data_IF_591316163143
#
_entry.id   IF_591316163143
#
_cell.length_a   1.000
_cell.length_b   1.000
_cell.length_c   1.000
_cell.angle_alpha   90.00
_cell.angle_beta   90.00
_cell.angle_gamma   90.00
#
_symmetry.space_group_name_H-M   'P 1'
#
loop_
_entity.id
_entity.type
_entity.pdbx_description
1 polymer ?
#
# COMPACT_ATOMS: atom_id res chain seq x y z
N UNK A 1 6.59 0.08 10.73
CA UNK A 1 7.72 0.51 10.59
C UNK A 1 8.97 -0.24 11.76
N UNK A 2 9.74 -1.47 11.21
CA UNK A 2 10.91 -1.71 12.18
C UNK A 2 11.86 -0.68 12.30
N UNK A 3 11.38 0.28 13.44
CA UNK A 3 12.27 1.09 13.93
C UNK A 3 13.63 0.19 14.39
N UNK A 4 14.76 0.09 13.41
CA UNK A 4 15.91 -0.50 14.03
C UNK A 4 16.84 0.21 13.25
N UNK A 5 17.13 1.21 14.09
CA UNK A 5 18.31 2.41 14.01
C UNK A 5 19.55 1.05 14.38
N UNK A 6 20.00 0.14 13.36
CA UNK A 6 21.25 -0.11 13.31
C UNK A 6 22.55 0.19 12.55
N UNK A 7 23.29 1.49 12.70
CA UNK A 7 24.11 1.58 11.85
C UNK A 7 24.78 0.69 10.43
N UNK A 8 24.64 -0.33 11.19
CA UNK A 8 25.38 -2.07 10.10
C UNK A 8 24.97 -1.98 8.91
N UNK A 9 23.28 -1.78 8.34
CA UNK A 9 22.56 -1.78 7.74
C UNK A 9 23.07 -0.39 6.74
N UNK A 10 23.57 0.46 6.94
CA UNK A 10 24.06 1.90 5.88
C UNK A 10 25.26 1.05 4.99
N UNK A 11 25.74 -0.38 5.08
CA UNK A 11 26.58 -1.29 3.88
C UNK A 11 24.90 -1.77 2.56
N UNK A 12 24.70 -0.44 1.85
CA UNK A 12 24.12 0.07 1.03
C UNK A 12 24.90 -0.82 -0.21
N UNK A 13 24.84 -2.18 -0.38
CA UNK A 13 25.49 -3.03 -1.24
C UNK A 13 23.98 -2.86 -3.14
N UNK A 14 24.95 -2.86 -3.91
CA UNK A 14 24.27 -2.64 -5.47
C UNK A 14 22.80 -3.76 -5.77
N UNK A 15 21.98 -4.50 -4.58
CA UNK A 15 21.09 -5.18 -4.94
C UNK A 15 19.96 -4.53 -4.09
N UNK A 16 20.09 -2.92 -3.45
CA UNK A 16 18.71 -2.39 -3.04
C UNK A 16 18.36 -1.28 -3.59
N UNK A 17 17.77 -1.07 -3.56
CA UNK A 17 16.40 0.77 -3.82
C UNK A 17 15.72 0.95 -2.86
N UNK A 18 15.85 1.90 -2.10
CA UNK A 18 15.34 2.47 -0.91
C UNK A 18 14.88 1.67 0.05
N UNK A 19 15.81 0.77 0.17
CA UNK A 19 15.01 -0.28 1.30
C UNK A 19 14.57 -1.74 1.09
N UNK A 20 14.13 -1.77 -0.71
CA UNK A 20 13.34 -2.43 -0.98
C UNK A 20 14.84 -3.62 -2.08
N UNK A 21 14.80 -4.82 -1.42
CA UNK A 21 15.34 -5.50 -2.29
C UNK A 21 15.16 -5.72 -3.91
N UNK A 22 16.31 -5.51 -4.59
CA UNK A 22 16.16 -5.26 -6.51
C UNK A 22 14.92 -6.30 -6.67
N UNK A 23 15.50 -7.97 -6.51
CA UNK A 23 14.77 -8.77 -6.88
C UNK A 23 13.38 -9.15 -6.46
N UNK A 24 12.73 -8.46 -5.33
CA UNK A 24 11.50 -8.45 -4.67
C UNK A 24 10.76 -7.59 -5.78
N UNK A 25 11.32 -6.20 -6.18
CA UNK A 25 10.85 -5.45 -6.84
C UNK A 25 10.57 -5.91 -8.29
N UNK A 26 11.09 -6.54 -9.00
CA UNK A 26 11.12 -7.59 -9.91
C UNK A 26 10.31 -8.87 -9.99
N UNK A 27 10.02 -9.15 -8.83
CA UNK A 27 9.36 -10.75 -8.53
C UNK A 27 7.52 -9.64 -8.58
N UNK A 28 7.58 -8.21 -7.96
CA UNK A 28 6.27 -7.73 -8.05
C UNK A 28 5.77 -7.36 -9.20
N UNK A 29 6.79 -6.36 -9.71
CA UNK A 29 6.57 -6.27 -11.57
C UNK A 29 6.15 -7.32 -12.11
N UNK A 30 6.38 -8.64 -11.91
CA UNK A 30 6.12 -9.88 -13.06
C UNK A 30 4.55 -10.24 -12.34
N UNK A 31 4.57 -10.23 -10.93
CA UNK A 31 2.80 -10.97 -10.37
C UNK A 31 2.18 -9.69 -10.92
N UNK A 32 2.41 -8.33 -10.80
CA UNK A 32 1.71 -7.45 -10.90
C UNK A 32 1.25 -7.38 -12.41
N UNK A 33 2.23 -7.54 -13.30
CA UNK A 33 1.69 -7.77 -15.01
C UNK A 33 0.27 -8.77 -14.75
N UNK A 34 0.23 -9.61 -14.42
CA UNK A 34 -0.42 -10.98 -14.65
C UNK A 34 -1.70 -10.90 -14.22
N UNK A 35 -1.65 -9.35 -13.22
CA UNK A 35 -3.36 -9.58 -12.45
C UNK A 35 -3.71 -8.28 -13.35
N UNK A 36 -5.71 -8.71 -13.69
CA UNK A 36 -6.44 -7.31 -13.92
C UNK A 36 -7.03 -6.42 -12.84
N UNK A 37 -6.70 -5.65 -13.30
CA UNK A 37 -7.75 -4.26 -12.13
C UNK A 37 -9.11 -4.52 -12.52
N UNK A 38 -10.13 -4.60 -11.44
CA UNK A 38 -11.01 -4.88 -10.79
C UNK A 38 -12.34 -3.17 -10.99
N UNK A 39 -11.02 -1.87 -11.64
CA UNK A 39 -11.95 -1.27 -12.15
C UNK A 39 -11.74 -0.87 -13.72
N UNK A 40 -10.74 -0.66 -14.47
CA UNK A 40 -10.49 -0.64 -15.56
C UNK A 40 -10.11 -2.13 -16.77
N UNK A 41 -9.76 -2.86 -16.15
CA UNK A 41 -10.36 -4.47 -16.76
C UNK A 41 -8.80 -5.06 -17.44
N UNK A 42 -7.76 -3.80 -17.11
CA UNK A 42 -6.53 -4.08 -17.81
C UNK A 42 -5.75 -4.04 -17.46
N UNK A 43 -4.21 -5.15 -17.59
CA UNK A 43 -3.81 -6.04 -16.99
C UNK A 43 -2.39 -4.72 -15.90
N UNK A 44 -1.75 -4.98 -15.27
CA UNK A 44 -0.65 -4.09 -14.28
C UNK A 44 -1.13 -3.91 -13.01
N UNK A 45 -2.70 -4.63 -12.36
CA UNK A 45 -2.83 -4.07 -10.35
C UNK A 45 -1.83 -5.03 -10.06
N UNK A 46 -1.15 -4.18 -9.58
CA UNK A 46 0.16 -4.27 -8.70
C UNK A 46 -0.83 -4.01 -7.36
N UNK A 47 -1.38 -3.19 -7.02
CA UNK A 47 -2.25 -2.65 -5.71
C UNK A 47 -3.41 -3.73 -5.43
N UNK A 48 -3.57 -4.41 -4.11
CA UNK A 48 -4.40 -5.23 -3.55
C UNK A 48 -4.35 -4.81 -2.38
N UNK A 49 -6.08 -4.73 -2.20
CA UNK A 49 -6.86 -4.43 -0.21
C UNK A 49 -5.71 -5.26 0.28
N UNK A 50 -5.75 -5.00 1.52
CA UNK A 50 -4.70 -5.14 2.70
C UNK A 50 -6.32 -5.97 3.28
N UNK A 51 -6.93 -5.90 3.12
CA UNK A 51 -8.17 -6.95 3.82
C UNK A 51 -7.90 -8.62 3.10
N UNK A 52 -7.23 -10.20 3.86
CA UNK A 52 -6.37 -11.17 2.71
C UNK A 52 -8.09 -11.72 2.33
N UNK A 53 -9.08 -11.44 2.54
CA UNK A 53 -10.42 -11.93 1.72
C UNK A 53 -10.82 -11.24 0.85
N UNK A 54 -10.27 -10.08 0.70
CA UNK A 54 -10.68 -9.04 -0.38
C UNK A 54 -10.12 -9.64 -1.82
N UNK A 55 -11.05 -9.49 -2.98
CA UNK A 55 -10.22 -9.90 -4.20
C UNK A 55 -9.82 -8.50 -5.64
N UNK A 56 -9.96 -7.26 -4.28
CA UNK A 56 -10.12 -5.89 -5.13
C UNK A 56 -8.85 -5.85 -5.52
N UNK A 57 -8.25 -5.69 -6.37
CA UNK A 57 -6.72 -5.11 -6.86
C UNK A 57 -7.06 -4.13 -8.31
N UNK A 58 -5.98 -3.26 -8.22
CA UNK A 58 -6.00 -2.12 -9.03
C UNK A 58 -4.48 -1.61 -9.29
N UNK A 59 -4.79 -0.48 -10.75
CA UNK A 59 -3.57 -0.19 -10.74
C UNK A 59 -3.97 1.08 -9.25
N UNK A 60 -2.78 2.29 -8.97
CA UNK A 60 -2.84 3.62 -7.92
C UNK A 60 -4.27 4.32 -8.07
N UNK A 61 -3.71 4.92 -9.56
CA UNK A 61 -5.20 5.78 -10.09
C UNK A 61 -6.61 5.37 -9.93
N UNK A 62 -6.25 3.68 -9.93
CA UNK A 62 -8.25 3.53 -10.32
C UNK A 62 -8.29 2.84 -9.03
N UNK A 63 -7.56 2.80 -7.40
CA UNK A 63 -8.17 2.21 -6.51
C UNK A 63 -8.64 4.06 -5.89
N UNK A 64 -8.32 5.38 -6.19
CA UNK A 64 -8.52 6.45 -6.26
C UNK A 64 -10.06 6.80 -6.65
N UNK A 65 -9.62 6.47 -7.64
CA UNK A 65 -10.80 6.82 -8.56
C UNK A 65 -12.30 5.85 -8.34
N UNK A 66 -12.10 5.05 -7.80
CA UNK A 66 -13.19 4.08 -7.16
C UNK A 66 -13.24 3.96 -5.72
N UNK A 67 -12.67 5.68 -5.09
CA UNK A 67 -12.83 6.37 -3.48
C UNK A 67 -12.34 5.06 -2.78
N UNK A 68 -11.17 3.78 -3.22
CA UNK A 68 -9.86 3.61 -1.96
C UNK A 68 -9.52 4.94 -1.21
N UNK A 69 -8.82 3.84 -0.62
CA UNK A 69 -7.32 4.71 -0.16
C UNK A 69 -6.06 3.89 0.10
N UNK A 70 -4.58 4.35 -0.22
CA UNK A 70 -3.49 4.04 0.09
C UNK A 70 -2.83 4.98 1.44
N UNK A 71 -2.25 4.44 2.49
CA UNK A 71 -1.85 5.09 3.08
C UNK A 71 -0.29 5.03 3.18
N UNK A 72 0.28 5.88 2.74
CA UNK A 72 2.12 6.09 3.13
C UNK A 72 2.71 5.70 4.35
N UNK A 73 2.37 4.86 4.79
CA UNK A 73 2.95 4.75 6.37
C UNK A 73 3.12 2.93 6.79
N UNK A 74 3.63 2.95 7.26
CA UNK A 74 4.37 1.72 7.95
C UNK A 74 4.48 0.77 6.70
N UNK A 75 3.39 -0.34 6.18
CA UNK A 75 3.83 -1.49 5.46
C UNK A 75 2.74 -0.79 4.12
N UNK A 76 2.62 0.45 3.86
CA UNK A 76 1.80 1.12 2.96
C UNK A 76 0.33 0.12 2.39
N UNK A 77 -0.38 0.31 3.39
CA UNK A 77 -1.79 -0.80 3.17
C UNK A 77 -2.29 0.54 2.01
N UNK A 78 -3.39 -0.54 1.65
CA UNK A 78 -4.34 -0.36 0.44
C UNK A 78 -5.74 -0.64 0.82
N UNK A 79 -6.33 0.27 1.10
CA UNK A 79 -8.09 -0.27 1.37
C UNK A 79 -8.84 -0.05 -0.16
N UNK A 80 -9.59 -0.84 -0.53
CA UNK A 80 -10.95 -0.67 -1.65
C UNK A 80 -12.02 0.56 -1.08
N UNK A 81 -12.91 0.73 -1.56
CA UNK A 81 -13.95 1.30 -0.98
C UNK A 81 -14.56 0.75 -0.04
N UNK A 82 -14.44 -0.51 -0.20
CA UNK A 82 -15.22 -1.20 1.02
C UNK A 82 -15.03 -1.50 2.46
N UNK A 83 -13.59 -1.31 2.01
CA UNK A 83 -12.28 -1.70 3.17
C UNK A 83 -12.10 -0.29 3.56
N UNK A 84 -11.96 0.76 3.42
CA UNK A 84 -11.20 2.33 4.02
C UNK A 84 -11.49 2.30 4.99
N UNK A 85 -10.94 2.58 5.89
CA UNK A 85 -11.29 3.45 7.27
C UNK A 85 -12.23 4.48 7.28
N UNK A 86 -13.10 4.51 7.98
CA UNK A 86 -14.17 5.72 8.29
C UNK A 86 -13.64 6.55 9.56
N UNK A 87 -12.69 7.89 9.05
CA UNK A 87 -12.57 8.79 9.70
C UNK A 87 -13.67 9.46 10.70
N UNK A 88 -13.81 8.91 11.76
CA UNK A 88 -15.35 9.87 12.63
C UNK A 88 -14.76 11.00 13.31
N UNK A 89 -14.93 12.19 12.67
CA UNK A 89 -14.88 13.54 13.44
C UNK A 89 -14.85 12.92 15.38
N UNK A 90 -13.79 13.26 15.75
CA UNK A 90 -13.77 13.65 17.37
C UNK A 90 -14.14 14.87 17.94
N UNK A 91 -15.52 15.36 17.96
CA UNK A 91 -15.94 16.54 17.94
C UNK A 91 -15.22 16.63 19.77
N UNK A 92 -13.51 17.29 20.00
CA UNK A 92 -13.24 17.59 21.25
C UNK A 92 -13.66 18.44 22.13
N UNK A 93 -14.99 18.27 22.57
CA UNK A 93 -15.21 18.85 23.62
C UNK A 93 -14.35 18.77 24.51
N UNK A 94 -13.00 19.63 24.77
CA UNK A 94 -12.21 19.53 25.63
C UNK A 94 -13.04 20.02 26.69
N UNK A 95 -13.07 19.71 28.02
CA UNK A 95 -13.39 19.82 29.15
C UNK A 95 -12.53 20.69 29.58
N UNK A 96 -13.13 22.06 29.87
CA UNK A 96 -11.76 22.93 30.43
C UNK A 96 -11.90 22.24 32.09
N UNK A 97 -10.81 22.32 32.58
CA UNK A 97 -10.48 22.25 33.53
C UNK A 97 -9.11 23.23 34.02
#
# INVERSE_FOLDING_TARGET
MVQSDDPSLLKQSDKHIEGFLIEDIWAELKRGRALRCSSCRRPGACIGCSIKKCSVKGHLPCIYKTKGVAIFESEFPVFCHRHRPHQTSVTQTFYVF
#
